data_IF_720223389898
#
_entry.id   IF_720223389898
#
_cell.length_a   1.000
_cell.length_b   1.000
_cell.length_c   1.000
_cell.angle_alpha   90.00
_cell.angle_beta   90.00
_cell.angle_gamma   90.00
#
_symmetry.space_group_name_H-M   'P 1'
#
loop_
_entity.id
_entity.type
_entity.pdbx_description
1 polymer ?
#
# COMPACT_ATOMS: atom_id res chain seq x y z
N UNK A 1 15.51 -8.12 -8.70
CA UNK A 1 14.85 -7.08 -8.01
C UNK A 1 16.00 -6.36 -7.47
N UNK A 2 14.89 -4.71 -6.52
CA UNK A 2 15.54 -3.60 -6.46
C UNK A 2 15.41 -3.41 -5.54
N UNK A 3 16.47 -3.54 -3.97
CA UNK A 3 15.89 -3.66 -3.01
C UNK A 3 16.55 -2.47 -1.87
N UNK A 4 17.28 -1.39 -2.66
CA UNK A 4 17.80 -0.39 -1.91
C UNK A 4 17.06 0.67 -0.99
N UNK A 5 17.42 1.61 -0.89
CA UNK A 5 16.70 2.57 -0.30
C UNK A 5 16.03 3.50 -1.13
N UNK A 6 14.78 4.31 -1.11
CA UNK A 6 13.61 4.49 -1.83
C UNK A 6 14.18 5.63 -2.57
N UNK A 7 15.44 6.61 -2.73
CA UNK A 7 16.41 7.65 -3.04
C UNK A 7 16.72 6.87 -4.24
N UNK A 8 17.64 5.82 -4.30
CA UNK A 8 18.28 4.95 -5.26
C UNK A 8 17.05 4.15 -5.85
N UNK A 9 15.94 4.06 -5.98
CA UNK A 9 14.67 3.01 -7.13
C UNK A 9 15.02 3.36 -8.32
N UNK A 10 14.61 5.07 -8.48
CA UNK A 10 14.45 5.31 -9.70
C UNK A 10 15.60 4.68 -10.57
N UNK A 11 16.85 5.47 -9.91
CA UNK A 11 17.95 5.54 -11.15
C UNK A 11 18.68 3.59 -11.31
N UNK A 12 18.23 2.80 -9.88
CA UNK A 12 18.51 1.70 -10.34
C UNK A 12 17.67 0.95 -11.12
N UNK A 13 16.26 1.16 -10.81
CA UNK A 13 15.21 0.74 -12.09
C UNK A 13 15.24 1.04 -13.40
N UNK A 14 15.55 2.44 -13.52
CA UNK A 14 16.06 3.27 -14.92
C UNK A 14 17.17 2.14 -15.32
N UNK A 15 18.83 2.18 -14.74
CA UNK A 15 19.74 1.14 -15.07
C UNK A 15 19.48 -0.19 -15.52
N UNK A 16 18.53 -0.59 -14.99
CA UNK A 16 17.84 -2.00 -15.28
C UNK A 16 17.23 -2.17 -16.53
N UNK A 17 16.36 -1.17 -17.01
CA UNK A 17 15.30 -1.43 -18.05
C UNK A 17 16.49 -0.60 -18.97
N UNK A 18 17.16 -0.03 -19.16
CA UNK A 18 18.03 0.17 -20.16
C UNK A 18 18.74 -0.82 -20.29
N UNK A 19 19.14 -1.70 -19.42
CA UNK A 19 19.68 -3.02 -19.70
C UNK A 19 19.10 -3.68 -20.20
N UNK A 20 17.71 -3.35 -20.74
CA UNK A 20 16.79 -4.69 -21.22
C UNK A 20 16.44 -5.36 -20.39
N UNK A 21 16.41 -5.50 -19.42
CA UNK A 21 15.58 -6.07 -17.87
C UNK A 21 14.72 -5.92 -17.35
N UNK A 22 13.35 -6.59 -17.25
CA UNK A 22 12.16 -6.63 -15.96
C UNK A 22 12.94 -5.95 -14.60
N UNK A 23 12.41 -5.05 -13.77
CA UNK A 23 12.75 -4.93 -12.43
C UNK A 23 10.90 -4.93 -11.53
N UNK A 24 11.79 -5.41 -10.23
CA UNK A 24 10.26 -5.61 -9.26
C UNK A 24 11.39 -4.50 -8.31
N UNK A 25 10.45 -3.36 -7.98
CA UNK A 25 11.17 -2.83 -7.12
C UNK A 25 10.68 -2.69 -5.48
N UNK A 26 11.30 -2.67 -4.27
CA UNK A 26 10.70 -2.27 -2.85
C UNK A 26 9.56 -0.84 -3.73
N UNK A 27 9.29 -0.72 -2.25
CA UNK A 27 8.38 0.49 -2.01
C UNK A 27 8.80 1.59 -1.31
N UNK A 28 8.45 2.67 -1.70
CA UNK A 28 7.68 3.40 -2.72
C UNK A 28 8.36 3.20 -4.04
N UNK A 29 7.80 2.90 -5.49
CA UNK A 29 7.89 2.82 -6.72
C UNK A 29 9.39 3.39 -7.07
N UNK A 30 9.26 4.71 -6.64
CA UNK A 30 10.11 5.90 -6.70
C UNK A 30 10.08 6.97 -5.65
N UNK A 31 10.89 7.85 -5.47
CA UNK A 31 10.68 9.18 -4.42
C UNK A 31 9.36 9.94 -5.25
N UNK A 32 9.59 10.69 -6.31
CA UNK A 32 9.03 11.42 -6.93
C UNK A 32 8.10 10.99 -8.08
N UNK A 33 6.81 11.63 -8.39
CA UNK A 33 6.19 11.25 -9.48
C UNK A 33 6.87 11.31 -10.90
N UNK A 34 7.74 12.19 -11.32
CA UNK A 34 8.53 12.13 -12.31
C UNK A 34 9.06 11.12 -12.71
N UNK A 35 10.54 10.71 -11.80
CA UNK A 35 10.98 9.04 -11.58
C UNK A 35 9.97 8.64 -12.18
N UNK A 36 9.23 8.03 -11.02
CA UNK A 36 7.89 6.58 -11.70
C UNK A 36 7.68 6.61 -12.62
N UNK A 37 7.37 7.75 -13.62
CA UNK A 37 6.68 7.96 -14.74
C UNK A 37 7.72 7.61 -15.71
N UNK A 38 8.85 8.32 -15.91
CA UNK A 38 9.77 7.77 -16.40
C UNK A 38 10.17 6.50 -16.43
N UNK A 39 10.11 5.37 -15.27
CA UNK A 39 10.38 4.69 -15.53
C UNK A 39 9.13 3.74 -15.93
N UNK A 40 7.63 4.09 -16.06
CA UNK A 40 6.68 3.48 -16.96
C UNK A 40 6.82 3.31 -18.45
N UNK A 41 7.27 4.76 -18.51
CA UNK A 41 7.02 5.23 -20.45
C UNK A 41 8.37 4.85 -20.65
N UNK A 42 9.70 4.35 -20.27
CA UNK A 42 10.54 3.69 -20.89
C UNK A 42 10.31 2.12 -20.65
N UNK A 43 9.94 1.46 -19.83
CA UNK A 43 9.16 -0.04 -19.91
C UNK A 43 8.50 -0.44 -20.70
N UNK A 44 7.17 0.43 -21.05
CA UNK A 44 6.58 0.46 -22.16
C UNK A 44 7.13 0.81 -24.11
N UNK A 45 8.34 1.49 -24.15
CA UNK A 45 8.96 1.39 -25.28
C UNK A 45 9.88 -0.17 -25.01
N UNK A 46 10.42 -0.18 -24.85
CA UNK A 46 11.43 -1.66 -24.23
C UNK A 46 9.97 -2.82 -24.45
N UNK A 47 8.83 -2.73 -24.48
CA UNK A 47 8.38 -3.83 -24.17
C UNK A 47 8.59 -4.64 -22.67
N UNK A 48 9.22 -3.89 -21.62
CA UNK A 48 9.43 -4.69 -20.62
C UNK A 48 8.42 -4.43 -19.19
N UNK A 49 8.42 -4.99 -18.12
CA UNK A 49 7.48 -5.27 -17.67
C UNK A 49 8.15 -4.08 -15.83
N UNK A 50 7.63 -3.57 -15.33
CA UNK A 50 8.11 -2.73 -14.13
C UNK A 50 7.19 -3.46 -12.71
N UNK A 51 7.13 -4.24 -11.77
CA UNK A 51 6.69 -4.63 -10.46
C UNK A 51 7.29 -3.79 -9.41
N UNK A 52 6.00 -3.77 -8.51
CA UNK A 52 6.53 -3.76 -7.40
C UNK A 52 5.94 -3.80 -5.65
N UNK A 53 6.67 -3.94 -5.22
CA UNK A 53 6.00 -3.62 -3.65
C UNK A 53 4.91 -2.85 -3.37
N UNK A 54 4.23 -3.28 -2.28
CA UNK A 54 4.07 -4.34 -1.73
C UNK A 54 3.21 -5.57 -2.39
N UNK A 55 3.75 -6.67 -2.12
CA UNK A 55 3.10 -8.09 -2.71
C UNK A 55 2.01 -8.69 -1.30
N UNK A 56 2.13 -8.00 -0.35
CA UNK A 56 1.35 -8.32 1.33
C UNK A 56 -0.65 -8.87 0.43
N UNK A 57 -0.77 -7.62 -0.50
CA UNK A 57 -2.28 -8.26 -0.87
C UNK A 57 -2.35 -9.00 -1.84
N UNK A 58 -1.54 -10.24 -2.08
CA UNK A 58 -1.80 -11.73 -2.57
C UNK A 58 -1.94 -12.54 -1.48
N UNK A 59 -1.46 -12.08 -0.02
CA UNK A 59 -1.56 -12.99 1.01
C UNK A 59 -3.43 -13.22 1.18
N UNK A 60 -3.59 -14.55 1.78
CA UNK A 60 -4.38 -15.12 2.08
C UNK A 60 -5.71 -13.93 2.88
N UNK A 61 -5.18 -13.29 3.59
CA UNK A 61 -5.90 -12.55 4.39
C UNK A 61 -6.53 -11.38 3.72
N UNK A 62 -5.87 -10.74 2.76
CA UNK A 62 -6.44 -9.84 1.71
C UNK A 62 -7.24 -10.30 0.89
N UNK A 63 -6.90 -11.37 0.22
CA UNK A 63 -7.61 -12.08 -0.85
C UNK A 63 -8.66 -12.54 -0.40
N UNK A 64 -8.88 -12.83 0.77
CA UNK A 64 -10.20 -13.48 1.28
C UNK A 64 -11.29 -12.22 1.50
N UNK A 65 -10.43 -10.95 1.86
CA UNK A 65 -11.43 -9.96 1.74
C UNK A 65 -11.77 -9.33 0.75
N UNK A 66 -10.77 -9.62 -0.34
CA UNK A 66 -11.55 -8.98 -1.72
C UNK A 66 -12.64 -10.30 -2.18
N UNK A 67 -12.28 -11.49 -1.83
CA UNK A 67 -13.49 -12.40 -2.46
C UNK A 67 -14.62 -12.18 -1.49
N UNK A 68 -14.86 -11.59 -0.37
CA UNK A 68 -15.81 -11.70 0.48
C UNK A 68 -16.95 -10.11 -0.14
N UNK A 69 -15.34 -9.07 -0.47
CA UNK A 69 -16.58 -8.11 -1.50
C UNK A 69 -16.75 -8.57 -2.86
N UNK A 70 -16.35 -9.09 -3.36
CA UNK A 70 -16.79 -9.63 -5.16
C UNK A 70 -17.50 -10.62 -4.85
N UNK A 71 -18.18 -11.80 -4.03
CA UNK A 71 -18.73 -12.32 -3.69
C UNK A 71 -20.17 -11.34 -3.35
N UNK A 72 -19.83 -10.11 -2.44
CA UNK A 72 -20.89 -9.46 -2.41
C UNK A 72 -21.85 -9.54 -0.89
N UNK A 73 -20.77 -10.23 0.14
CA UNK A 73 -20.98 -10.23 1.72
C UNK A 73 -21.05 -8.89 2.01
N UNK A 74 -20.85 -8.13 1.83
CA UNK A 74 -21.34 -6.77 2.88
C UNK A 74 -22.04 -5.64 1.67
N UNK A 75 -22.66 -6.27 0.55
CA UNK A 75 -23.32 -5.51 -0.94
C UNK A 75 -22.03 -4.58 -1.00
N UNK A 76 -22.93 -3.35 -1.61
CA UNK A 76 -21.93 -2.21 -2.03
C UNK A 76 -21.05 -1.33 -1.15
N UNK A 77 -19.98 -1.72 -1.56
CA UNK A 77 -18.88 -0.88 -0.86
C UNK A 77 -19.16 1.03 -0.80
N UNK A 78 -19.36 1.80 0.14
CA UNK A 78 -20.06 2.74 0.40
C UNK A 78 -19.03 3.56 1.67
N UNK A 79 -17.65 2.81 1.81
CA UNK A 79 -16.83 3.44 2.60
C UNK A 79 -15.51 2.53 3.27
N UNK A 80 -14.41 3.46 3.67
CA UNK A 80 -13.45 2.47 4.62
C UNK A 80 -12.90 3.43 5.45
N UNK A 81 -12.64 3.27 6.24
CA UNK A 81 -11.41 3.52 7.21
C UNK A 81 -9.90 2.90 6.85
N UNK A 82 -8.88 3.48 7.57
CA UNK A 82 -7.41 3.25 7.40
C UNK A 82 -6.41 3.77 8.35
N UNK A 83 -6.35 2.81 9.46
CA UNK A 83 -4.98 3.49 10.46
C UNK A 83 -3.82 3.37 10.55
N UNK A 84 -3.04 3.80 9.92
CA UNK A 84 -1.81 3.27 10.49
C UNK A 84 -0.92 4.35 11.67
N UNK A 85 -0.86 3.83 12.64
CA UNK A 85 -0.82 4.35 14.11
C UNK A 85 -0.20 3.89 14.67
N UNK A 86 1.58 4.49 14.78
CA UNK A 86 2.60 4.16 15.75
C UNK A 86 3.67 5.43 16.22
N UNK A 87 4.55 5.39 16.72
CA UNK A 87 5.38 5.97 17.33
C UNK A 87 7.30 6.67 16.76
N UNK A 88 6.67 5.78 15.89
CA UNK A 88 8.02 5.68 14.66
C UNK A 88 8.88 4.49 15.22
N UNK A 89 10.15 4.82 14.00
CA UNK A 89 11.09 3.75 14.20
C UNK A 89 12.14 4.05 15.21
N UNK A 90 12.49 5.11 15.79
CA UNK A 90 13.32 4.94 16.91
C UNK A 90 13.91 4.42 17.92
N UNK A 91 13.02 3.42 18.52
CA UNK A 91 13.15 2.20 19.56
C UNK A 91 13.21 0.86 19.09
N UNK A 92 13.47 0.46 17.04
CA UNK A 92 13.95 -0.91 17.14
C UNK A 92 15.02 -0.72 15.75
N UNK A 93 14.69 0.29 15.04
CA UNK A 93 15.30 0.39 13.43
C UNK A 93 16.51 0.89 13.69
N UNK A 94 17.74 0.28 13.66
CA UNK A 94 19.28 0.01 13.56
C UNK A 94 19.36 1.73 12.86
N UNK A 95 19.24 2.16 11.84
CA UNK A 95 19.39 3.63 11.58
C UNK A 95 17.92 4.11 11.10
N UNK A 96 17.52 5.06 12.02
CA UNK A 96 16.13 5.03 11.91
C UNK A 96 15.88 6.58 11.04
N UNK A 97 16.90 6.82 10.71
CA UNK A 97 17.27 8.72 10.06
C UNK A 97 16.67 8.66 8.68
N UNK A 98 16.49 7.79 7.66
CA UNK A 98 16.12 7.82 6.67
C UNK A 98 14.37 7.95 6.77
N UNK A 99 13.54 7.30 7.60
CA UNK A 99 12.06 7.63 7.61
C UNK A 99 12.03 9.14 7.86
N UNK A 100 12.49 10.19 8.44
CA UNK A 100 12.74 10.84 8.66
C UNK A 100 12.94 12.22 7.55
N UNK A 101 13.55 11.97 6.07
CA UNK A 101 13.84 12.57 5.03
C UNK A 101 12.82 12.74 4.17
N UNK A 102 13.09 13.38 2.90
CA UNK A 102 12.33 13.01 1.82
C UNK A 102 12.09 12.13 0.95
N UNK A 103 10.88 11.19 0.80
CA UNK A 103 10.48 10.35 0.47
C UNK A 103 10.18 9.17 1.43
N UNK A 104 10.34 9.67 2.48
CA UNK A 104 10.27 8.54 3.84
C UNK A 104 8.81 9.18 4.42
N UNK A 105 8.94 9.51 5.68
CA UNK A 105 7.60 9.54 6.65
C UNK A 105 6.14 8.25 6.38
N UNK A 106 5.48 8.45 7.80
CA UNK A 106 4.53 7.52 7.42
C UNK A 106 4.05 7.22 6.72
N UNK A 107 3.84 8.01 5.77
CA UNK A 107 2.84 7.78 4.48
C UNK A 107 4.04 7.48 3.37
N UNK A 108 5.11 7.59 2.89
CA UNK A 108 5.72 6.78 1.94
C UNK A 108 6.51 5.50 2.85
N UNK A 109 6.22 5.16 4.04
CA UNK A 109 6.76 3.95 4.44
C UNK A 109 5.96 3.16 4.30
N UNK A 110 4.90 3.58 5.16
CA UNK A 110 3.83 2.89 5.35
C UNK A 110 1.94 2.79 4.39
N UNK A 111 2.20 4.07 3.90
CA UNK A 111 1.00 4.71 3.28
C UNK A 111 0.93 3.22 2.14
N UNK A 112 2.09 2.86 1.23
CA UNK A 112 1.98 1.73 0.07
C UNK A 112 1.29 0.66 0.44
N UNK A 113 1.17 0.18 1.92
CA UNK A 113 0.63 -1.33 1.94
C UNK A 113 -0.96 -1.02 2.61
N UNK A 114 -1.10 0.10 3.22
CA UNK A 114 -2.54 0.63 3.39
C UNK A 114 -3.18 1.27 1.67
N UNK A 115 -3.20 1.72 1.24
CA UNK A 115 -3.32 2.47 -0.13
C UNK A 115 -3.43 1.00 -1.23
N UNK A 116 -2.35 0.46 -1.50
CA UNK A 116 -2.50 -0.94 -2.06
C UNK A 116 -4.22 -1.60 -1.80
N UNK A 117 -3.98 -2.06 -0.65
CA UNK A 117 -5.10 -2.99 0.15
C UNK A 117 -6.77 -2.22 -0.44
N UNK A 118 -6.00 -0.47 -0.14
CA UNK A 118 -7.86 -0.21 -0.67
C UNK A 118 -7.90 -0.51 -2.15
N UNK A 119 -6.87 0.27 -2.61
CA UNK A 119 -7.25 0.28 -4.17
C UNK A 119 -7.69 -1.35 -4.99
N UNK A 120 -6.94 -2.23 -4.04
CA UNK A 120 -7.10 -3.56 -4.65
C UNK A 120 -8.75 -3.77 -4.38
N UNK A 121 -9.02 -3.26 -2.77
CA UNK A 121 -10.55 -3.75 -2.50
C UNK A 121 -11.60 -2.93 -3.39
N UNK A 122 -11.26 -1.36 -3.35
CA UNK A 122 -12.05 -0.50 -4.02
C UNK A 122 -11.99 -0.47 -5.51
N UNK A 123 -10.99 -0.10 -5.52
CA UNK A 123 -10.41 0.28 -6.85
C UNK A 123 -9.75 1.63 -6.98
N UNK A 124 -9.58 2.39 -8.18
CA UNK A 124 -8.74 3.26 -8.41
C UNK A 124 -9.47 4.57 -7.57
N UNK A 125 -8.55 5.15 -6.88
CA UNK A 125 -9.26 6.73 -5.76
C UNK A 125 -8.64 7.76 -7.57
N UNK A 126 -10.04 8.83 -7.23
CA UNK A 126 -10.03 9.76 -8.11
C UNK A 126 -9.95 11.00 -7.81
N UNK A 127 -9.76 11.17 -6.63
CA UNK A 127 -9.91 12.58 -5.83
C UNK A 127 -9.52 12.28 -4.35
N UNK A 128 -8.54 13.05 -3.73
CA UNK A 128 -8.32 13.19 -2.20
C UNK A 128 -8.30 14.78 -1.73
N UNK A 129 -8.27 14.44 -0.41
CA UNK A 129 -7.84 15.80 -0.11
C UNK A 129 -7.19 15.35 1.88
N UNK A 130 -6.33 16.50 2.12
CA UNK A 130 -6.07 16.03 3.46
C UNK A 130 -5.18 17.46 3.79
N UNK A 131 -4.53 17.18 5.26
CA UNK A 131 -3.79 17.70 5.73
C UNK A 131 -2.55 17.07 6.54
N UNK A 132 -1.63 17.41 6.16
CA UNK A 132 0.08 16.91 6.79
C UNK A 132 1.03 17.88 7.56
N UNK A 133 2.00 17.33 8.55
CA UNK A 133 2.11 18.17 9.75
C UNK A 133 3.73 17.28 9.60
N UNK A 134 4.82 18.05 10.09
CA UNK A 134 5.51 17.81 10.66
C UNK A 134 5.04 18.02 12.24
N UNK A 135 5.10 17.54 13.60
CA UNK A 135 4.59 17.23 14.86
C UNK A 135 5.51 17.69 15.67
N UNK A 136 7.00 17.05 15.55
CA UNK A 136 8.53 17.59 16.13
C UNK A 136 9.51 17.37 15.11
N UNK A 137 9.81 18.72 15.17
CA UNK A 137 10.81 19.12 14.34
C UNK A 137 12.57 18.29 14.49
N UNK A 138 12.11 17.16 15.75
CA UNK A 138 13.40 16.63 16.31
C UNK A 138 13.21 15.48 16.72
N UNK A 139 13.73 14.33 16.89
CA UNK A 139 13.27 12.90 17.14
C UNK A 139 14.60 12.82 17.92
N UNK A 140 14.47 11.52 18.53
CA UNK A 140 15.18 11.59 19.76
C UNK A 140 15.85 9.78 19.12
N UNK A 141 16.79 8.89 18.87
CA UNK A 141 17.20 7.86 18.76
C UNK A 141 16.89 6.84 19.87
N UNK A 142 16.54 6.08 20.39
CA UNK A 142 16.00 5.27 21.45
C UNK A 142 16.88 3.75 21.36
N UNK A 143 17.16 3.15 20.37
CA UNK A 143 17.35 2.09 20.17
C UNK A 143 18.88 1.79 20.77
N UNK A 144 19.53 0.30 20.75
CA UNK A 144 20.67 0.35 21.58
C UNK A 144 21.89 0.50 20.49
N UNK A 145 21.75 0.86 18.95
CA UNK A 145 22.89 1.43 18.73
C UNK A 145 23.14 2.95 18.41
N UNK A 146 22.33 3.57 18.53
CA UNK A 146 22.95 5.07 18.45
C UNK A 146 21.54 5.61 19.44
N UNK A 147 21.73 5.34 20.86
CA UNK A 147 20.97 5.83 21.64
C UNK A 147 21.20 7.43 21.42
N UNK A 148 20.21 8.37 21.94
CA UNK A 148 20.56 9.60 22.41
C UNK A 148 20.79 10.39 21.23
N UNK A 149 21.03 9.91 20.04
CA UNK A 149 21.44 10.77 18.62
C UNK A 149 20.31 11.46 18.41
N UNK A 150 20.17 12.58 17.62
CA UNK A 150 19.22 13.46 17.13
C UNK A 150 18.74 13.43 15.72
N UNK A 151 17.58 13.16 15.09
CA UNK A 151 17.26 13.20 13.81
C UNK A 151 16.34 14.62 13.64
N UNK A 152 16.86 15.16 12.76
CA UNK A 152 16.40 16.11 12.49
C UNK A 152 14.98 15.73 11.24
N UNK A 153 14.15 16.16 11.55
CA UNK A 153 12.77 15.53 10.97
C UNK A 153 12.34 17.09 9.22
N UNK A 154 12.30 16.26 8.56
CA UNK A 154 12.11 16.47 7.33
C UNK A 154 11.12 16.72 6.06
N UNK A 155 10.32 15.32 6.66
CA UNK A 155 8.83 15.29 6.25
C UNK A 155 7.31 15.17 6.82
N UNK A 156 6.41 15.01 6.60
CA UNK A 156 5.62 15.09 7.97
C UNK A 156 5.22 13.78 8.00
N UNK A 157 4.76 13.88 9.73
CA UNK A 157 4.90 12.48 10.53
C UNK A 157 3.95 12.24 10.73
N UNK A 158 2.33 13.34 10.57
CA UNK A 158 1.56 13.09 10.89
C UNK A 158 0.34 13.57 9.86
N UNK A 159 0.11 12.62 9.20
CA UNK A 159 -1.08 12.66 7.57
C UNK A 159 -2.36 12.74 8.25
N UNK A 160 -3.43 12.91 7.85
CA UNK A 160 -4.67 12.40 7.55
C UNK A 160 -5.39 12.59 6.50
N UNK A 161 -6.29 12.17 5.48
CA UNK A 161 -6.79 12.09 3.89
C UNK A 161 -8.41 11.62 3.99
N UNK A 162 -9.06 11.88 2.88
CA UNK A 162 -10.10 11.85 3.01
C UNK A 162 -9.86 11.30 1.08
N UNK A 163 -10.48 9.87 0.36
CA UNK A 163 -10.32 9.57 -0.57
C UNK A 163 -11.63 9.10 -1.39
N UNK A 164 -12.11 10.00 -2.44
CA UNK A 164 -12.70 9.54 -3.23
C UNK A 164 -12.80 8.45 -4.39
N UNK A 165 -13.19 7.17 -3.96
CA UNK A 165 -12.79 6.21 -5.63
C UNK A 165 -13.83 6.25 -6.62
N UNK A 166 -13.64 5.98 -7.94
CA UNK A 166 -14.24 5.46 -8.84
C UNK A 166 -15.39 5.27 -8.67
N UNK A 167 -15.89 4.45 -7.61
CA UNK A 167 -16.39 3.08 -7.32
C UNK A 167 -17.63 4.47 -6.64
N UNK A 168 -17.55 5.32 -5.93
CA UNK A 168 -18.26 6.34 -5.24
C UNK A 168 -17.99 6.03 -3.63
N UNK A 169 -17.06 5.07 -3.41
CA UNK A 169 -16.82 4.82 -2.40
C UNK A 169 -16.01 6.27 -1.67
N UNK A 170 -16.06 6.78 -0.24
CA UNK A 170 -15.26 7.48 0.21
C UNK A 170 -14.30 6.75 1.32
N UNK A 171 -13.34 6.94 1.56
CA UNK A 171 -12.58 6.68 2.59
C UNK A 171 -11.87 7.76 3.45
N UNK A 172 -11.51 7.94 4.81
CA UNK A 172 -10.61 8.09 5.54
C UNK A 172 -8.94 7.35 6.01
N UNK A 173 -8.17 8.00 5.38
CA UNK A 173 -6.65 7.22 6.10
C UNK A 173 -5.98 8.23 6.71
N UNK A 174 -5.87 7.77 8.16
CA UNK A 174 -4.91 8.56 8.36
C UNK A 174 -2.87 7.56 8.84
N UNK A 175 -2.34 8.12 8.40
CA UNK A 175 -1.09 7.71 8.87
C UNK A 175 -0.07 8.60 9.42
N UNK A 176 0.63 7.40 10.80
CA UNK A 176 1.35 8.88 11.89
C UNK A 176 2.42 8.20 12.32
N UNK A 177 3.90 8.47 12.83
CA UNK A 177 4.76 8.17 13.33
C UNK A 177 4.31 8.60 15.17
N UNK A 178 3.21 9.91 15.24
CA UNK A 178 3.69 10.64 16.20
C UNK A 178 2.14 9.78 17.42
N UNK A 179 2.03 8.71 17.11
CA UNK A 179 0.63 8.39 18.19
C UNK A 179 1.33 7.33 19.24
N UNK A 180 1.16 7.38 20.39
CA UNK A 180 2.13 6.50 21.44
C UNK A 180 1.26 5.25 21.28
N UNK A 181 -0.55 4.90 21.54
CA UNK A 181 -1.56 3.79 21.00
C UNK A 181 -3.14 4.60 20.53
N UNK A 182 -3.31 3.52 19.60
CA UNK A 182 -4.41 3.31 19.34
C UNK A 182 -5.58 2.69 19.43
N UNK A 183 -6.78 2.32 19.59
CA UNK A 183 -7.96 1.41 19.47
C UNK A 183 -8.71 1.78 18.41
N UNK A 184 -7.88 2.08 17.25
CA UNK A 184 -8.45 2.18 15.88
C UNK A 184 -8.62 1.13 15.28
N UNK A 185 -9.50 0.13 14.64
CA UNK A 185 -8.78 -0.89 13.44
C UNK A 185 -7.81 -0.83 12.74
N UNK A 186 -7.12 -1.54 11.75
CA UNK A 186 -6.33 -1.37 10.69
C UNK A 186 -7.35 -1.01 9.46
N UNK A 187 -7.46 -1.37 9.22
CA UNK A 187 -8.71 -1.10 7.70
C UNK A 187 -10.12 -1.84 8.39
N UNK A 188 -10.93 -0.91 8.05
CA UNK A 188 -12.19 -1.57 7.70
C UNK A 188 -13.31 -1.18 6.46
N UNK A 189 -14.43 -2.15 5.99
CA UNK A 189 -14.49 -1.76 4.71
C UNK A 189 -16.06 -1.42 4.81
N UNK A 190 -16.82 -0.78 4.88
CA UNK A 190 -18.50 -0.44 5.11
C UNK A 190 -19.35 -0.99 3.81
N UNK A 191 -20.13 -1.47 4.19
CA UNK A 191 -20.75 -1.87 2.78
C UNK A 191 -22.64 -1.71 3.21
N UNK A 192 -23.01 -1.61 2.23
CA UNK A 192 -24.65 -1.55 2.47
C UNK A 192 -25.17 -2.27 3.09
N UNK A 193 -24.66 -3.90 3.10
CA UNK A 193 -24.78 -4.94 3.60
C UNK A 193 -24.62 -5.84 4.83
N UNK A 194 -23.45 -4.60 5.68
CA UNK A 194 -22.36 -5.60 6.49
C UNK A 194 -21.11 -4.62 6.31
N UNK A 195 -20.00 -4.93 7.07
CA UNK A 195 -19.10 -4.41 7.67
C UNK A 195 -17.80 -5.45 7.66
N UNK A 196 -16.74 -5.18 6.90
CA UNK A 196 -15.13 -6.20 6.55
C UNK A 196 -14.34 -5.61 7.16
N UNK A 197 -13.99 -5.91 8.83
CA UNK A 197 -12.56 -5.61 9.24
C UNK A 197 -11.38 -6.63 8.37
N UNK A 198 -10.74 -5.86 7.95
CA UNK A 198 -9.34 -6.27 7.18
C UNK A 198 -8.07 -6.26 7.99
N UNK A 199 -7.08 -7.69 7.92
CA UNK A 199 -6.40 -7.29 8.50
C UNK A 199 -5.05 -6.65 8.41
N UNK A 200 -4.07 -6.63 8.92
CA UNK A 200 -2.64 -6.08 9.12
C UNK A 200 -2.49 -5.93 7.37
N UNK A 201 -2.35 -5.21 6.45
CA UNK A 201 -2.21 -5.11 4.98
C UNK A 201 -0.74 -5.22 5.21
N UNK A 202 -0.08 -5.31 6.10
CA UNK A 202 1.80 -5.68 5.84
C UNK A 202 2.01 -6.92 6.02
N UNK A 203 0.93 -7.58 6.32
CA UNK A 203 1.07 -9.26 7.00
C UNK A 203 0.14 -9.88 5.98
N UNK A 204 0.33 -11.06 5.30
CA UNK A 204 -0.22 -12.07 4.78
C UNK A 204 -1.56 -12.37 5.56
N UNK A 205 -1.47 -13.19 6.47
CA UNK A 205 -2.60 -13.99 7.25
C UNK A 205 -4.34 -13.13 7.92
N UNK A 206 -4.67 -13.61 8.75
CA UNK A 206 -5.81 -12.47 9.29
C UNK A 206 -5.81 -12.25 10.37
N UNK A 207 -6.45 -12.00 11.54
CA UNK A 207 -8.15 -12.76 11.24
C UNK A 207 -8.85 -11.43 10.05
N UNK A 208 -9.48 -12.32 9.28
CA UNK A 208 -11.08 -11.09 8.75
C UNK A 208 -11.76 -11.73 9.20
N UNK A 209 -12.88 -10.49 9.44
CA UNK A 209 -13.73 -10.41 10.51
C UNK A 209 -15.09 -9.86 10.03
N UNK A 210 -15.94 -10.26 9.78
CA UNK A 210 -17.54 -9.59 9.27
C UNK A 210 -18.72 -9.39 9.80
N UNK A 211 -19.24 -8.43 9.96
CA UNK A 211 -20.25 -8.17 10.45
C UNK A 211 -21.42 -8.43 9.62
N UNK A 212 -22.22 -8.70 8.96
CA UNK A 212 -23.64 -8.49 8.22
C UNK A 212 -24.86 -7.51 8.76
N UNK A 213 -25.47 -7.67 8.64
CA UNK A 213 -26.46 -6.38 8.67
C UNK A 213 -27.17 -7.07 9.48
N UNK A 214 -28.10 -6.67 10.48
CA UNK A 214 -28.83 -7.95 11.58
C UNK A 214 -27.79 -8.67 12.79
N UNK A 215 -27.07 -8.93 12.21
CA UNK A 215 -25.88 -9.52 13.40
C UNK A 215 -25.66 -8.76 13.88
N UNK A 216 -25.29 -9.41 15.54
CA UNK A 216 -25.21 -8.82 17.30
C UNK A 216 -23.44 -8.57 17.11
N UNK A 217 -22.93 -9.82 16.46
CA UNK A 217 -21.16 -9.94 16.89
C UNK A 217 -20.66 -10.06 15.34
N UNK A 218 -19.31 -10.17 15.49
CA UNK A 218 -18.43 -10.13 14.25
C UNK A 218 -18.39 -11.77 14.02
N UNK A 219 -18.26 -12.14 13.24
CA UNK A 219 -17.56 -13.93 12.60
C UNK A 219 -16.46 -13.91 11.84
N UNK A 220 -15.51 -14.66 12.49
CA UNK A 220 -14.31 -14.72 11.99
C UNK A 220 -14.72 -15.91 10.43
N UNK A 221 -13.81 -15.25 9.20
CA UNK A 221 -13.84 -15.68 8.17
C UNK A 221 -13.03 -16.98 8.02
N UNK A 222 -12.72 -17.97 7.40
CA UNK A 222 -12.09 -19.06 7.77
C UNK A 222 -11.29 -17.96 6.10
N UNK A 223 -9.87 -17.98 5.82
CA UNK A 223 -8.97 -17.50 4.66
C UNK A 223 -9.25 -18.85 3.72
N UNK A 224 -9.83 -18.46 2.48
CA UNK A 224 -10.18 -18.88 1.29
C UNK A 224 -8.90 -19.06 0.51
N UNK A 225 -7.89 -18.35 0.45
CA UNK A 225 -6.51 -18.56 -0.25
C UNK A 225 -5.62 -19.04 0.82
N UNK A 226 -4.22 -19.12 0.04
CA UNK A 226 -3.14 -19.94 0.40
C UNK A 226 -2.27 -18.60 1.16
N UNK A 227 -1.00 -18.76 1.23
CA UNK A 227 -0.13 -17.63 1.43
C UNK A 227 -0.53 -16.54 2.44
N UNK A 228 -0.63 -18.06 3.87
CA UNK A 228 -0.87 -17.16 5.09
C UNK A 228 -0.14 -16.90 6.28
N UNK A 229 1.37 -17.11 5.00
CA UNK A 229 2.51 -16.37 6.30
C UNK A 229 3.54 -15.88 5.46
N UNK A 230 4.56 -15.24 6.12
CA UNK A 230 5.50 -14.39 5.58
C UNK A 230 6.05 -14.81 3.88
N UNK A 231 5.59 -14.46 3.02
CA UNK A 231 5.21 -14.64 1.80
C UNK A 231 5.74 -13.74 1.03
N UNK A 232 6.76 -12.80 1.47
CA UNK A 232 7.48 -11.62 0.11
C UNK A 232 8.23 -12.65 -0.95
N UNK A 233 8.17 -11.55 -1.73
CA UNK A 233 8.43 -12.49 -3.19
C UNK A 233 7.26 -12.70 -4.19
N UNK A 234 6.47 -13.31 -3.37
CA UNK A 234 5.11 -13.39 -4.25
C UNK A 234 4.66 -12.87 -5.05
N UNK A 235 4.96 -11.25 -5.45
CA UNK A 235 4.77 -10.39 -6.52
C UNK A 235 5.54 -10.72 -7.41
N UNK A 236 6.95 -11.13 -7.36
CA UNK A 236 8.34 -11.40 -8.19
C UNK A 236 7.84 -12.83 -9.30
N UNK A 237 7.25 -13.65 -8.22
CA UNK A 237 7.01 -14.87 -8.90
C UNK A 237 5.64 -14.86 -9.73
N UNK A 238 4.82 -14.46 -9.34
CA UNK A 238 3.88 -13.52 -10.20
C UNK A 238 3.87 -12.93 -11.27
N UNK A 239 4.60 -11.97 -11.49
CA UNK A 239 5.61 -10.83 -12.37
C UNK A 239 6.14 -12.33 -13.61
N UNK A 240 6.77 -13.32 -13.07
CA UNK A 240 7.62 -14.24 -13.57
C UNK A 240 6.66 -14.87 -14.14
N UNK A 241 5.97 -15.64 -13.67
CA UNK A 241 4.85 -16.23 -14.21
C UNK A 241 3.61 -15.80 -15.38
N UNK A 242 3.73 -14.42 -15.13
CA UNK A 242 2.41 -13.61 -15.97
C UNK A 242 3.94 -13.33 -17.44
N UNK A 243 5.14 -13.13 -17.21
CA UNK A 243 5.81 -12.76 -18.17
C UNK A 243 5.61 -14.27 -19.21
N UNK A 244 5.58 -15.58 -18.66
CA UNK A 244 5.78 -16.69 -19.45
C UNK A 244 4.29 -16.79 -19.41
N UNK A 245 3.43 -16.59 -19.26
CA UNK A 245 1.56 -16.80 -19.48
C UNK A 245 1.32 -15.69 -20.39
N UNK A 246 2.15 -14.81 -20.80
CA UNK A 246 1.15 -13.38 -21.64
C UNK A 246 0.49 -12.73 -20.98
N UNK A 247 0.04 -13.19 -19.46
CA UNK A 247 -0.69 -11.99 -19.21
C UNK A 247 -0.23 -10.76 -18.00
N UNK A 248 -0.86 -10.11 -17.90
CA UNK A 248 -0.60 -8.76 -16.68
C UNK A 248 -0.34 -9.85 -15.30
N UNK A 249 0.50 -8.99 -14.38
CA UNK A 249 0.36 -9.74 -13.50
C UNK A 249 0.03 -8.31 -12.45
N UNK A 250 -0.19 -8.81 -10.96
CA UNK A 250 -0.59 -8.70 -10.18
C UNK A 250 -0.48 -7.21 -9.74
N UNK A 251 0.82 -7.06 -8.84
CA UNK A 251 1.89 -6.12 -8.11
C UNK A 251 2.82 -5.41 -8.88
N UNK A 252 1.66 -4.61 -10.35
CA UNK A 252 2.22 -3.90 -11.49
C UNK A 252 2.58 -2.38 -10.73
N UNK A 253 3.50 -2.29 -12.11
CA UNK A 253 3.94 -0.34 -11.94
C UNK A 253 2.91 0.37 -11.80
N UNK A 254 1.66 0.22 -12.58
CA UNK A 254 0.74 1.33 -12.94
C UNK A 254 0.36 1.52 -11.55
N UNK A 255 -0.34 -0.03 -10.87
CA UNK A 255 -0.69 -0.10 -9.29
C UNK A 255 0.00 0.66 -8.32
N UNK A 256 1.32 0.77 -8.65
CA UNK A 256 2.20 1.41 -7.34
C UNK A 256 2.40 3.06 -8.28
N UNK A 257 2.31 2.95 -8.88
CA UNK A 257 2.43 4.57 -9.65
C UNK A 257 1.43 5.02 -9.29
N UNK A 258 -0.14 4.47 -9.28
CA UNK A 258 -0.95 4.88 -8.45
C UNK A 258 -1.16 5.31 -7.40
N UNK A 259 -1.03 4.42 -6.64
CA UNK A 259 -0.75 4.21 -4.77
C UNK A 259 0.66 5.73 -4.78
N UNK A 260 1.48 5.83 -5.48
CA UNK A 260 2.23 6.72 -5.38
C UNK A 260 1.71 8.51 -5.95
N UNK A 261 1.20 8.48 -6.69
CA UNK A 261 0.28 9.40 -7.19
C UNK A 261 -0.56 9.92 -5.69
N UNK A 262 -1.47 9.11 -5.38
CA UNK A 262 -2.33 9.33 -3.90
C UNK A 262 -1.55 10.05 -2.74
N UNK A 263 -0.52 9.53 -2.21
CA UNK A 263 0.47 9.79 -1.43
C UNK A 263 0.88 11.35 -1.58
N UNK A 264 1.58 11.52 -3.02
CA UNK A 264 2.10 12.78 -3.40
C UNK A 264 0.87 13.86 -3.17
N UNK A 265 -0.83 13.58 -3.73
CA UNK A 265 -1.79 14.61 -4.14
C UNK A 265 -2.35 14.67 -2.45
N UNK A 266 -2.20 14.13 -1.55
CA UNK A 266 -2.67 14.25 -0.22
C UNK A 266 -2.08 15.21 0.82
N UNK A 267 -0.33 15.26 0.18
CA UNK A 267 0.65 16.42 0.82
C UNK A 267 -0.14 17.83 -0.19
N UNK A 268 0.14 17.20 -1.53
CA UNK A 268 -0.48 18.50 -2.65
C UNK A 268 -1.80 19.18 -2.12
N UNK A 269 -2.57 18.32 -1.40
CA UNK A 269 -3.95 19.10 -1.10
C UNK A 269 -3.77 19.89 0.49
N UNK A 270 -3.13 19.07 1.02
CA UNK A 270 -2.87 19.33 2.07
C UNK A 270 -1.69 21.17 2.09
N UNK A 271 -1.09 21.19 1.00
CA UNK A 271 -0.32 21.98 1.32
C UNK A 271 -1.46 23.66 0.11
N UNK A 272 -2.05 23.28 -0.83
CA UNK A 272 -2.64 23.83 -1.42
C UNK A 272 -3.83 24.11 -0.73
N UNK A 273 -4.58 23.54 0.16
CA UNK A 273 -5.54 23.84 0.57
C UNK A 273 -7.16 23.44 -0.17
N UNK A 274 -7.30 22.59 -0.70
CA UNK A 274 -8.26 21.92 -1.49
C UNK A 274 -7.88 20.12 -2.40
N UNK A 275 -9.01 20.03 -2.83
CA UNK A 275 -9.18 18.62 -3.40
C UNK A 275 -8.12 18.72 -4.45
N UNK A 276 -7.69 17.75 -4.61
CA UNK A 276 -6.81 17.01 -5.92
C UNK A 276 -7.32 16.10 -6.30
N UNK A 277 -7.65 16.21 -7.95
CA UNK A 277 -8.01 15.04 -8.64
C UNK A 277 -6.88 14.87 -8.96
N UNK A 278 -6.96 13.03 -8.78
CA UNK A 278 -5.54 12.82 -9.75
C UNK A 278 -5.70 12.37 -10.92
N UNK A 279 -4.32 12.42 -11.77
CA UNK A 279 -4.07 12.16 -13.09
C UNK A 279 -3.83 10.70 -13.21
N UNK A 280 -4.08 9.99 -12.43
CA UNK A 280 -3.44 8.30 -12.41
C UNK A 280 -4.45 7.36 -12.39
N UNK A 281 -4.67 6.24 -12.98
CA UNK A 281 -5.32 5.71 -12.52
C UNK A 281 -5.04 4.06 -12.87
N UNK A 282 -5.55 2.89 -12.55
CA UNK A 282 -5.30 1.85 -12.54
C UNK A 282 -6.71 0.45 -12.57
N UNK A 283 -6.29 -0.43 -13.17
CA UNK A 283 -7.21 -1.56 -13.34
C UNK A 283 -6.95 -2.43 -12.03
N UNK A 284 -7.97 -2.75 -11.68
CA UNK A 284 -7.86 -3.91 -9.99
C UNK A 284 -7.41 -4.70 -10.36
N UNK A 285 -6.11 -5.60 -10.13
CA UNK A 285 -5.70 -6.86 -10.38
C UNK A 285 -6.40 -7.81 -10.11
N UNK A 286 -6.48 -8.82 -11.37
CA UNK A 286 -7.28 -10.13 -10.93
C UNK A 286 -6.70 -10.74 -9.69
N UNK A 287 -8.08 -11.45 -9.05
CA UNK A 287 -7.61 -12.32 -7.74
C UNK A 287 -6.67 -13.19 -7.99
N UNK A 288 -5.80 -14.09 -6.80
CA UNK A 288 -5.41 -15.17 -7.21
C UNK A 288 -6.30 -15.81 -7.59
N UNK A 289 -6.57 -17.25 -7.46
CA UNK A 289 -7.06 -18.39 -7.96
C UNK A 289 -7.35 -18.99 -6.85
N UNK A 290 -8.29 -18.98 -6.00
CA UNK A 290 -8.50 -20.20 -4.68
C UNK A 290 -7.65 -21.61 -4.92
N UNK A 291 -7.84 -22.44 -4.13
CA UNK A 291 -7.29 -24.00 -4.17
C UNK A 291 -5.54 -23.61 -4.63
N UNK A 292 -5.07 -22.96 -4.87
CA UNK A 292 -3.36 -22.32 -4.76
C UNK A 292 -2.65 -23.51 -3.68
N UNK A 293 -1.82 -24.28 -3.79
CA UNK A 293 -0.80 -24.27 -3.08
C UNK A 293 -0.14 -23.20 -3.01
N UNK A 294 0.65 -23.46 -1.41
CA UNK A 294 2.03 -22.20 -1.45
C UNK A 294 2.86 -21.81 -2.51
N UNK A 295 3.06 -22.92 -3.55
CA UNK A 295 3.90 -22.84 -4.50
C UNK A 295 3.41 -22.38 -5.73
N UNK A 296 2.37 -22.11 -5.72
CA UNK A 296 1.71 -21.23 -7.11
C UNK A 296 1.00 -20.27 -7.14
N UNK A 297 1.12 -19.46 -7.93
CA UNK A 297 0.46 -18.74 -7.79
C UNK A 297 -0.74 -18.01 -9.27
N UNK A 298 -0.80 -19.52 -9.82
CA UNK A 298 -2.05 -19.33 -10.88
C UNK A 298 -2.35 -20.73 -11.05
N UNK A 299 -3.18 -21.26 -11.45
CA UNK A 299 -3.92 -22.27 -11.69
C UNK A 299 -3.53 -23.63 -12.83
#
# INVERSE_FOLDING_TARGET
MNLTTPDAHGPVALAVLNAGKHVYNEKPLAVTRDEARALLDLAAQKGLRVGCAPDTFLGGGLQTCRKLIDDGWIGEPIGATAFMMSHGPESWHPNPTFFYQPGGGPMFDMGPYYLTALCVLLGPVQRVTGSARISFAERTITNEYNYGDKIQVNTPTHVAGTLDFASGAIATIITSFDVWASQLPRIEIYGSHGTLSVPDPNTFDGPVLLRRAGAREWSSMPLSHGFTRNSRGIGVADMATAIRLGRPHRASGELAYHVLDIMHAIHDASREGRHITLRSTMTRPAPLPTGLGERSVDA
#
